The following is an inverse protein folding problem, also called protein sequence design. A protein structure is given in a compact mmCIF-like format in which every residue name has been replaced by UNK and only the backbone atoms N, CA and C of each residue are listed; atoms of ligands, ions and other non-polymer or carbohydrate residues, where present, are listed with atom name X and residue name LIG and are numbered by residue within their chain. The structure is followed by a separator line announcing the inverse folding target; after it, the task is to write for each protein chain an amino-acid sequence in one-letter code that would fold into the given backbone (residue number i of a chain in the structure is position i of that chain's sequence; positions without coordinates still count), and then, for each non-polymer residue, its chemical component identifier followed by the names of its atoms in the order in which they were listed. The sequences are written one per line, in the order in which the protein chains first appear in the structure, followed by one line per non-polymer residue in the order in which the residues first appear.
data_IF_457757992797
#
_entry.id   IF_457757992797
#
_cell.length_a   1.000
_cell.length_b   1.000
_cell.length_c   1.000
_cell.angle_alpha   90.00
_cell.angle_beta   90.00
_cell.angle_gamma   90.00
#
_symmetry.space_group_name_H-M   'P 1'
#
loop_
_entity.id
_entity.type
_entity.pdbx_description
1 polymer ?
#
# COMPACT_ATOMS: atom_id res chain seq x y z
N UNK A 1 28.82 -52.09 -4.26
CA UNK A 1 28.55 -51.74 -3.34
C UNK A 1 27.30 -50.34 -4.04
N UNK A 2 26.17 -49.99 -3.06
CA UNK A 2 24.99 -49.23 -3.54
C UNK A 2 25.33 -47.83 -3.73
N UNK A 3 25.85 -47.46 -4.98
CA UNK A 3 26.36 -46.42 -5.55
C UNK A 3 25.07 -45.10 -5.11
N UNK A 4 24.21 -45.10 -3.99
CA UNK A 4 23.84 -43.87 -3.45
C UNK A 4 24.49 -42.62 -3.30
N UNK A 5 24.79 -41.66 -4.52
CA UNK A 5 25.90 -40.92 -4.24
C UNK A 5 25.29 -39.85 -3.01
N UNK A 6 26.02 -38.95 -2.65
CA UNK A 6 25.22 -38.23 -0.74
C UNK A 6 25.05 -37.20 -1.67
N UNK A 7 25.10 -36.71 -2.51
CA UNK A 7 24.52 -35.62 -3.73
C UNK A 7 22.77 -35.59 -3.98
N UNK A 8 22.76 -37.27 -4.73
CA UNK A 8 21.88 -37.65 -5.20
C UNK A 8 20.51 -38.17 -3.71
N UNK A 9 21.25 -38.37 -2.45
CA UNK A 9 20.48 -37.98 -1.38
C UNK A 9 20.16 -37.04 -0.38
N UNK A 10 21.06 -36.23 -1.03
CA UNK A 10 20.91 -34.75 0.23
C UNK A 10 19.60 -33.81 -1.38
N UNK A 11 19.85 -34.13 -2.77
CA UNK A 11 18.72 -33.66 -3.48
C UNK A 11 17.27 -34.35 -3.11
N UNK A 12 17.22 -35.14 -2.78
CA UNK A 12 15.88 -36.00 -2.62
C UNK A 12 15.33 -35.18 -1.10
N UNK A 13 16.37 -35.41 0.36
CA UNK A 13 15.73 -34.80 1.29
C UNK A 13 15.63 -33.11 1.17
N UNK A 14 16.30 -32.41 0.23
CA UNK A 14 16.13 -31.14 0.05
C UNK A 14 14.46 -30.87 -0.59
N UNK A 15 14.45 -31.54 -1.62
CA UNK A 15 13.16 -31.15 -2.47
C UNK A 15 12.17 -31.83 -1.70
N UNK A 16 12.30 -32.60 -1.14
CA UNK A 16 10.80 -33.22 0.04
C UNK A 16 10.84 -32.25 1.13
N UNK A 17 12.01 -31.48 1.71
CA UNK A 17 11.58 -30.43 2.77
C UNK A 17 11.24 -29.23 2.24
N UNK A 18 11.40 -29.05 0.75
CA UNK A 18 11.05 -27.89 0.32
C UNK A 18 10.01 -28.24 -0.57
N UNK A 19 8.93 -29.41 -0.03
CA UNK A 19 7.79 -29.39 -0.62
C UNK A 19 7.67 -29.53 -1.89
N UNK A 20 9.20 -29.36 -2.83
CA UNK A 20 8.33 -29.16 -4.40
C UNK A 20 8.34 -31.06 -4.70
N UNK A 21 8.99 -31.85 -4.16
CA UNK A 21 8.35 -33.31 -4.13
C UNK A 21 8.44 -34.09 -5.67
N UNK A 22 9.58 -33.84 -6.44
CA UNK A 22 9.78 -34.10 -7.65
C UNK A 22 9.52 -35.95 -7.92
N UNK A 23 9.82 -36.47 -6.75
CA UNK A 23 9.71 -38.33 -6.61
C UNK A 23 10.36 -38.73 -7.87
N UNK A 24 11.54 -38.14 -8.48
CA UNK A 24 11.90 -38.84 -9.67
C UNK A 24 13.47 -39.93 -9.28
N UNK A 25 13.86 -39.60 -7.76
CA UNK A 25 14.93 -40.51 -6.64
C UNK A 25 13.87 -41.20 -5.93
N UNK A 26 13.71 -42.21 -5.67
CA UNK A 26 13.49 -43.22 -4.54
C UNK A 26 14.56 -44.44 -4.39
N UNK A 27 14.30 -44.37 -3.20
CA UNK A 27 15.16 -45.70 -2.47
C UNK A 27 14.39 -46.78 -2.63
N UNK A 28 15.23 -47.60 -3.40
CA UNK A 28 14.25 -49.50 -3.41
C UNK A 28 14.51 -50.20 -2.31
N UNK A 29 15.25 -50.05 -1.19
CA UNK A 29 15.79 -50.76 -0.27
C UNK A 29 14.70 -50.39 1.24
N UNK A 30 13.66 -50.97 1.67
CA UNK A 30 13.06 -50.76 2.64
C UNK A 30 13.86 -50.14 3.77
N UNK A 31 14.48 -50.43 4.53
CA UNK A 31 15.42 -49.54 5.54
C UNK A 31 16.05 -48.45 5.20
N UNK A 32 16.44 -47.88 4.11
CA UNK A 32 17.02 -46.69 3.89
C UNK A 32 15.14 -45.70 3.95
N UNK A 33 14.09 -46.48 2.97
CA UNK A 33 12.68 -45.62 3.09
C UNK A 33 12.28 -45.23 4.48
N UNK A 34 12.52 -46.40 5.35
CA UNK A 34 12.43 -45.95 6.91
C UNK A 34 13.08 -44.73 7.31
N UNK A 35 14.58 -44.62 7.72
CA UNK A 35 14.95 -43.84 7.51
C UNK A 35 14.79 -42.47 6.97
N UNK A 36 14.50 -41.87 5.86
CA UNK A 36 14.02 -40.77 4.89
C UNK A 36 13.02 -40.58 5.63
N UNK A 37 11.90 -41.41 5.59
CA UNK A 37 10.55 -40.71 6.47
C UNK A 37 10.61 -40.53 7.93
N UNK A 38 11.78 -40.69 8.67
CA UNK A 38 11.65 -39.94 9.87
C UNK A 38 12.74 -38.87 9.37
N UNK A 39 13.60 -38.34 8.77
CA UNK A 39 14.31 -37.76 8.23
C UNK A 39 13.43 -36.66 7.94
N UNK A 40 12.25 -37.09 7.02
CA UNK A 40 11.67 -35.42 6.31
C UNK A 40 10.53 -35.17 7.67
N UNK A 41 9.92 -35.98 8.24
CA UNK A 41 9.31 -35.46 9.51
C UNK A 41 9.86 -34.56 10.46
N UNK A 42 11.47 -34.81 10.65
CA UNK A 42 12.22 -33.98 11.49
C UNK A 42 12.90 -33.01 10.70
N UNK A 43 12.88 -32.85 9.39
CA UNK A 43 13.19 -31.99 8.51
C UNK A 43 12.09 -30.84 8.40
N UNK A 44 10.96 -30.68 8.42
CA UNK A 44 9.57 -30.41 8.17
C UNK A 44 9.45 -29.66 9.17
N UNK A 45 9.51 -30.44 10.31
CA UNK A 45 9.52 -29.75 11.75
C UNK A 45 10.31 -28.29 11.99
N UNK A 46 11.71 -28.69 11.52
CA UNK A 46 12.56 -27.90 11.38
C UNK A 46 12.20 -26.45 10.41
N UNK A 47 11.84 -27.15 9.32
CA UNK A 47 11.48 -25.87 8.34
C UNK A 47 10.29 -25.03 8.83
N UNK A 48 9.45 -25.81 9.48
CA UNK A 48 8.41 -24.74 10.31
C UNK A 48 8.88 -24.19 11.01
N UNK A 49 9.85 -24.10 11.95
CA UNK A 49 10.05 -23.06 12.52
C UNK A 49 11.10 -21.96 12.25
N UNK A 50 11.52 -22.79 11.26
CA UNK A 50 12.21 -21.74 10.13
C UNK A 50 11.63 -20.54 9.18
N UNK A 51 10.41 -21.28 8.84
CA UNK A 51 9.76 -20.56 8.00
C UNK A 51 8.71 -19.37 9.00
N UNK A 52 8.09 -19.55 10.12
CA UNK A 52 7.79 -18.57 10.97
C UNK A 52 8.48 -17.72 11.23
N UNK A 53 9.95 -17.53 11.23
CA UNK A 53 11.18 -16.41 11.53
C UNK A 53 11.31 -15.68 10.16
N UNK A 54 11.15 -16.59 9.19
CA UNK A 54 11.02 -15.83 7.79
C UNK A 54 10.13 -14.87 7.71
N UNK A 55 8.79 -15.63 7.73
CA UNK A 55 7.62 -14.78 7.44
C UNK A 55 7.67 -13.57 8.19
N UNK A 56 7.78 -13.66 9.65
CA UNK A 56 8.31 -12.37 10.52
C UNK A 56 9.15 -11.27 9.83
N UNK A 57 10.23 -11.70 9.92
CA UNK A 57 11.41 -10.80 9.28
C UNK A 57 10.98 -10.09 8.01
N UNK A 58 10.44 -10.84 6.82
CA UNK A 58 10.09 -10.72 5.37
C UNK A 58 8.93 -9.86 6.37
N UNK A 59 7.84 -9.67 6.61
CA UNK A 59 6.54 -8.77 7.26
C UNK A 59 7.47 -7.74 7.90
N UNK A 60 8.15 -7.37 8.43
CA UNK A 60 8.86 -6.49 9.66
C UNK A 60 9.40 -5.40 8.49
N UNK A 61 10.12 -6.07 7.57
CA UNK A 61 11.05 -5.72 6.12
C UNK A 61 9.95 -5.10 4.65
N UNK A 62 9.17 -6.06 4.69
CA UNK A 62 8.25 -5.27 3.90
C UNK A 62 7.51 -4.05 4.16
N UNK A 63 6.75 -4.41 5.50
CA UNK A 63 6.44 -3.00 6.17
C UNK A 63 6.73 -2.15 6.63
N UNK A 64 8.39 -2.24 6.69
CA UNK A 64 9.15 -0.94 6.90
C UNK A 64 9.35 0.10 5.67
N UNK A 65 9.15 -1.03 4.40
CA UNK A 65 9.51 -0.27 3.16
C UNK A 65 8.11 0.47 2.42
N UNK A 66 7.30 -0.07 2.72
CA UNK A 66 5.62 0.35 2.91
C UNK A 66 5.43 0.95 3.50
N UNK A 67 6.28 1.94 4.91
CA UNK A 67 5.46 2.74 6.04
C UNK A 67 6.90 3.80 5.77
N UNK A 68 7.92 3.68 4.85
CA UNK A 68 8.80 4.84 4.02
C UNK A 68 7.91 5.25 2.87
N UNK A 69 7.56 4.54 2.38
CA UNK A 69 6.89 4.78 1.10
C UNK A 69 5.21 5.91 1.03
N UNK A 70 4.97 5.25 2.47
CA UNK A 70 3.68 6.11 2.96
C UNK A 70 4.08 7.40 3.10
N UNK A 71 4.86 7.31 4.12
CA UNK A 71 5.56 8.89 4.82
C UNK A 71 5.83 9.88 3.86
N UNK A 72 6.31 9.32 2.99
CA UNK A 72 7.06 10.48 1.82
C UNK A 72 5.27 10.45 0.77
N UNK A 73 4.68 10.06 0.90
CA UNK A 73 3.34 10.41 0.12
C UNK A 73 2.36 11.51 0.80
N UNK A 74 2.51 10.83 2.62
CA UNK A 74 2.10 11.71 3.51
C UNK A 74 2.43 13.62 3.48
N UNK A 75 3.45 13.68 2.88
CA UNK A 75 4.12 14.92 3.13
C UNK A 75 3.99 15.61 1.84
N UNK A 76 4.12 14.91 0.99
CA UNK A 76 3.23 15.62 -0.37
C UNK A 76 1.94 16.18 -0.37
N UNK A 77 0.59 15.13 0.32
CA UNK A 77 -0.94 15.67 0.36
C UNK A 77 -0.62 16.28 1.11
N UNK A 78 -0.25 16.84 2.75
CA UNK A 78 -0.06 17.69 3.63
C UNK A 78 -0.17 19.19 3.07
N UNK A 79 1.23 18.89 1.56
CA UNK A 79 2.20 20.29 1.74
C UNK A 79 0.65 21.02 0.17
N UNK A 80 0.05 19.92 -0.12
CA UNK A 80 -1.14 19.62 -1.14
C UNK A 80 -2.34 20.30 -0.60
N UNK A 81 -2.59 19.61 0.64
CA UNK A 81 -3.78 20.04 1.29
C UNK A 81 -3.81 21.60 2.41
N UNK A 82 -2.78 21.60 2.56
CA UNK A 82 -2.39 23.06 3.54
C UNK A 82 -3.05 24.28 2.65
N UNK A 83 -1.92 24.16 1.37
CA UNK A 83 -2.80 24.76 0.14
C UNK A 83 -3.70 25.24 -0.32
N UNK A 84 -4.79 24.09 -0.35
CA UNK A 84 -6.08 24.17 -0.70
C UNK A 84 -7.07 24.84 0.30
N UNK A 85 -6.77 24.91 2.08
CA UNK A 85 -7.34 24.75 2.90
C UNK A 85 -7.64 26.11 3.22
N UNK A 86 -6.99 26.89 2.87
CA UNK A 86 -6.71 28.35 3.15
C UNK A 86 -7.85 29.13 2.72
N UNK A 87 -8.78 28.89 1.49
CA UNK A 87 -9.71 29.41 0.18
C UNK A 87 -11.06 28.70 1.41
N UNK A 88 -10.95 27.37 2.10
CA UNK A 88 -12.24 26.60 2.46
C UNK A 88 -12.64 27.51 4.00
N UNK A 89 -11.44 27.88 4.74
CA UNK A 89 -11.65 27.99 5.89
C UNK A 89 -12.44 29.35 6.32
N UNK A 90 -11.85 30.52 5.31
CA UNK A 90 -12.45 31.78 4.95
C UNK A 90 -13.94 32.28 4.40
N UNK A 91 -14.44 31.30 3.89
CA UNK A 91 -16.10 31.25 3.65
C UNK A 91 -16.95 30.89 4.63
N UNK A 92 -16.37 29.83 5.43
CA UNK A 92 -17.42 29.31 6.60
C UNK A 92 -17.94 30.31 7.43
N UNK A 93 -19.66 30.84 7.16
CA UNK A 93 -20.59 31.38 8.18
C UNK A 93 -19.84 30.87 9.68
N UNK A 94 -19.73 31.50 10.52
CA UNK A 94 -19.71 30.88 12.01
C UNK A 94 -20.96 31.09 12.21
N UNK A 95 -21.29 30.25 12.92
CA UNK A 95 -22.60 29.88 13.56
C UNK A 95 -23.03 30.84 14.96
N UNK A 96 -23.13 32.34 14.40
CA UNK A 96 -22.91 33.28 15.17
C UNK A 96 -24.36 32.94 15.54
N UNK A 97 -25.08 32.83 16.84
CA UNK A 97 -26.17 32.21 17.68
C UNK A 97 -25.95 33.84 18.54
N UNK A 98 -26.83 34.82 17.85
CA UNK A 98 -27.21 36.43 17.97
C UNK A 98 -28.46 36.55 17.37
N UNK A 99 -29.37 37.08 18.06
CA UNK A 99 -30.79 37.12 18.07
C UNK A 99 -30.26 38.34 16.56
N UNK A 100 -30.91 37.86 15.04
CA UNK A 100 -31.03 37.94 13.71
C UNK A 100 -31.92 39.82 13.80
N UNK A 101 -30.77 40.49 13.78
CA UNK A 101 -31.38 42.24 13.44
C UNK A 101 -31.27 42.16 12.08
N UNK A 102 -32.52 42.13 10.98
CA UNK A 102 -32.74 42.70 9.74
C UNK A 102 -31.45 43.30 9.10
N UNK A 103 -30.98 44.70 9.61
CA UNK A 103 -30.37 45.54 9.04
C UNK A 103 -29.16 44.90 9.26
N UNK A 104 -28.37 43.72 10.18
CA UNK A 104 -27.19 43.11 9.90
C UNK A 104 -27.15 42.28 8.22
N UNK A 105 -28.08 41.54 7.88
CA UNK A 105 -28.54 40.62 7.13
C UNK A 105 -28.26 41.64 5.45
N UNK A 106 -28.86 42.45 5.18
CA UNK A 106 -28.52 43.24 4.30
C UNK A 106 -27.54 43.83 4.09
N UNK A 107 -26.52 44.16 4.92
CA UNK A 107 -25.12 44.81 4.63
C UNK A 107 -24.52 43.57 4.49
N UNK A 108 -24.62 42.72 4.99
CA UNK A 108 -24.38 41.09 5.02
C UNK A 108 -24.03 40.81 3.29
N UNK A 109 -25.34 41.19 2.73
CA UNK A 109 -25.32 41.24 1.14
C UNK A 109 -24.85 42.37 0.52
N UNK A 110 -24.70 43.23 0.78
CA UNK A 110 -24.10 44.49 -0.10
C UNK A 110 -22.50 43.75 0.23
N UNK A 111 -22.13 43.51 1.26
CA UNK A 111 -20.55 43.52 1.04
C UNK A 111 -19.87 41.87 0.14
N UNK A 112 -21.00 40.76 0.52
CA UNK A 112 -20.70 39.98 -0.80
C UNK A 112 -20.86 40.07 -2.28
N UNK A 113 -22.07 41.61 -2.78
CA UNK A 113 -21.92 41.31 -3.87
C UNK A 113 -20.26 42.36 -4.06
N UNK A 114 -19.60 43.19 -3.40
CA UNK A 114 -18.54 43.66 -4.06
C UNK A 114 -17.30 42.70 -3.55
N UNK A 115 -17.23 41.76 -3.60
CA UNK A 115 -15.89 40.83 -2.69
C UNK A 115 -15.83 39.84 -4.03
N UNK A 116 -16.81 39.67 -5.37
CA UNK A 116 -16.67 38.96 -6.24
C UNK A 116 -15.40 39.25 -7.06
N UNK A 117 -14.49 38.39 -7.45
CA UNK A 117 -13.48 38.82 -8.43
C UNK A 117 -14.29 38.85 -9.86
N UNK A 118 -13.64 40.40 -10.95
CA UNK A 118 -14.69 40.21 -11.84
C UNK A 118 -13.64 39.13 -13.08
N UNK A 119 -14.35 38.05 -13.47
CA UNK A 119 -13.88 37.07 -14.49
C UNK A 119 -13.46 37.85 -15.51
N UNK A 120 -12.05 38.26 -15.82
CA UNK A 120 -12.11 38.78 -17.17
C UNK A 120 -11.55 37.26 -17.44
N UNK A 121 -12.34 37.17 -18.61
CA UNK A 121 -12.36 36.53 -19.78
C UNK A 121 -11.51 36.87 -20.64
N UNK A 122 -10.30 36.89 -20.74
CA UNK A 122 -9.29 37.00 -22.04
C UNK A 122 -9.02 35.62 -22.54
N UNK A 123 -9.89 35.19 -22.85
CA UNK A 123 -9.82 34.05 -24.16
C UNK A 123 -10.30 34.98 -25.79
N UNK A 124 -9.01 35.32 -26.31
CA UNK A 124 -8.57 35.34 -27.60
C UNK A 124 -9.69 34.17 -28.57
N UNK A 125 -9.96 34.91 -29.62
CA UNK A 125 -10.51 34.59 -30.80
C UNK A 125 -11.46 33.57 -30.99
N UNK A 126 -12.44 33.10 -30.71
CA UNK A 126 -13.34 32.05 -30.86
C UNK A 126 -14.80 32.71 -31.45
N UNK A 127 -15.45 33.94 -31.44
CA UNK A 127 -16.58 34.21 -31.77
C UNK A 127 -16.87 35.74 -32.39
N UNK A 128 -16.64 36.28 -33.85
CA UNK A 128 -17.26 37.05 -34.32
C UNK A 128 -17.06 36.22 -35.70
N UNK A 129 -16.67 35.42 -36.43
CA UNK A 129 -16.71 35.14 -37.70
C UNK A 129 -18.36 34.94 -38.03
N UNK A 130 -19.28 35.54 -36.94
CA UNK A 130 -20.86 35.73 -37.89
C UNK A 130 -21.41 37.31 -37.39
N UNK A 131 -21.09 38.27 -38.06
CA UNK A 131 -22.42 38.72 -38.66
C UNK A 131 -21.21 40.39 -38.92
N UNK A 132 -21.39 39.80 -40.60
CA UNK A 132 -21.13 40.94 -41.90
C UNK A 132 -20.14 42.16 -42.08
#
# INVERSE_FOLDING_TARGET
MTEWDYFTAFYFLFTSVALIGFGDVFPSEPRVILFNMIFIITGVVLFSMCYFILQEEIREKAFEASRKARMSISKYSQSLLNTKTAWSRRNSPAFDRSPVSEVSTFERLKKRRQSAPAVTLNDSKTLLSFSK
#
